data_IF_853652670004
#
_entry.id   IF_853652670004
#
_cell.length_a   1.000
_cell.length_b   1.000
_cell.length_c   1.000
_cell.angle_alpha   90.00
_cell.angle_beta   90.00
_cell.angle_gamma   90.00
#
_symmetry.space_group_name_H-M   'P 1'
#
loop_
_entity.id
_entity.type
_entity.pdbx_description
1 polymer ?
#
# COMPACT_ATOMS: atom_id res chain seq x y z
N UNK A 1 -48.46 33.98 48.13
CA UNK A 1 -47.40 35.20 47.04
C UNK A 1 -45.56 34.07 47.31
N UNK A 2 -45.56 33.69 47.04
CA UNK A 2 -44.06 32.73 46.66
C UNK A 2 -43.22 34.17 47.04
N UNK A 3 -42.71 33.65 47.76
CA UNK A 3 -40.70 34.48 47.86
C UNK A 3 -39.96 34.86 47.55
N UNK A 4 -39.80 36.07 46.60
CA UNK A 4 -38.93 36.64 45.65
C UNK A 4 -37.98 35.30 45.79
N UNK A 5 -36.89 34.61 46.81
CA UNK A 5 -36.21 33.78 46.65
C UNK A 5 -36.37 32.18 45.99
N UNK A 6 -37.50 32.00 46.19
CA UNK A 6 -38.05 30.58 45.62
C UNK A 6 -38.04 30.73 44.15
N UNK A 7 -38.73 32.26 43.81
CA UNK A 7 -38.96 32.12 42.13
C UNK A 7 -37.42 32.74 41.47
N UNK A 8 -36.65 32.99 41.78
CA UNK A 8 -34.97 32.65 41.32
C UNK A 8 -34.09 31.10 41.53
N UNK A 9 -34.92 30.45 42.63
CA UNK A 9 -34.19 29.42 42.91
C UNK A 9 -34.73 28.37 41.44
N UNK A 10 -36.72 28.67 41.29
CA UNK A 10 -36.73 28.18 40.41
C UNK A 10 -36.46 27.90 38.76
N UNK A 11 -36.27 29.46 38.12
CA UNK A 11 -35.31 29.92 37.56
C UNK A 11 -34.38 29.67 37.05
N UNK A 12 -33.63 29.53 38.11
CA UNK A 12 -32.38 29.07 37.82
C UNK A 12 -32.23 27.55 37.66
N UNK A 13 -32.91 26.40 38.60
CA UNK A 13 -33.26 25.27 38.30
C UNK A 13 -34.01 24.75 36.78
N UNK A 14 -35.18 25.72 36.61
CA UNK A 14 -35.24 25.43 35.01
C UNK A 14 -33.71 26.16 33.82
N UNK A 15 -33.25 26.76 34.17
CA UNK A 15 -32.26 27.22 33.29
C UNK A 15 -31.34 25.89 32.88
N UNK A 16 -30.48 25.80 34.01
CA UNK A 16 -29.82 24.37 34.35
C UNK A 16 -30.46 23.13 33.59
N UNK A 17 -32.02 23.12 33.57
CA UNK A 17 -32.42 21.61 33.12
C UNK A 17 -32.22 22.17 31.61
N UNK A 18 -32.80 23.12 30.68
CA UNK A 18 -31.99 23.69 29.40
C UNK A 18 -31.15 23.42 29.01
N UNK A 19 -29.88 23.85 29.75
CA UNK A 19 -29.03 24.30 29.28
C UNK A 19 -28.26 22.55 29.56
N UNK A 20 -28.70 21.25 30.32
CA UNK A 20 -28.10 20.33 30.42
C UNK A 20 -28.80 19.81 29.15
N UNK A 21 -30.55 19.87 28.66
CA UNK A 21 -31.05 19.47 27.64
C UNK A 21 -30.38 19.44 26.05
N UNK A 22 -30.12 20.80 26.13
CA UNK A 22 -28.89 20.87 25.38
C UNK A 22 -28.10 20.90 24.65
N UNK A 23 -27.22 20.93 25.78
CA UNK A 23 -25.74 19.85 25.66
C UNK A 23 -26.10 18.80 25.57
N UNK A 24 -27.29 18.25 26.09
CA UNK A 24 -27.09 16.57 26.06
C UNK A 24 -27.21 16.31 24.24
N UNK A 25 -28.41 17.20 23.96
CA UNK A 25 -28.74 17.12 22.55
C UNK A 25 -27.43 17.27 21.43
N UNK A 26 -26.82 18.39 21.94
CA UNK A 26 -25.66 18.67 20.96
C UNK A 26 -24.55 17.26 21.50
N UNK A 27 -24.50 16.73 22.22
CA UNK A 27 -23.24 15.42 22.34
C UNK A 27 -23.82 14.37 21.51
N UNK A 28 -25.45 13.97 21.92
CA UNK A 28 -25.87 12.89 20.92
C UNK A 28 -25.65 13.20 19.47
N UNK A 29 -25.60 14.67 19.19
CA UNK A 29 -25.77 14.75 17.84
C UNK A 29 -23.92 15.10 17.22
N UNK A 30 -23.29 15.02 18.21
CA UNK A 30 -21.96 14.67 17.38
C UNK A 30 -21.37 13.62 17.95
N UNK A 31 -22.40 12.41 18.67
CA UNK A 31 -21.93 10.84 18.71
C UNK A 31 -23.11 10.00 17.63
N UNK A 32 -23.55 10.81 16.80
CA UNK A 32 -24.46 10.57 16.00
C UNK A 32 -23.04 9.29 14.70
N UNK A 33 -23.68 8.33 13.98
CA UNK A 33 -23.12 7.48 13.46
C UNK A 33 -23.21 8.26 11.72
N UNK A 34 -24.48 8.43 11.71
CA UNK A 34 -24.86 9.74 10.25
C UNK A 34 -23.84 10.66 10.56
N UNK A 35 -23.40 11.13 11.32
CA UNK A 35 -22.62 12.67 11.29
C UNK A 35 -21.14 11.90 10.96
N UNK A 36 -20.41 10.84 11.24
CA UNK A 36 -19.62 10.16 10.79
C UNK A 36 -19.36 10.10 9.53
N UNK A 37 -20.07 9.75 9.01
CA UNK A 37 -20.42 9.12 7.59
C UNK A 37 -20.32 10.41 7.17
N UNK A 38 -21.50 11.44 7.17
CA UNK A 38 -20.85 12.75 6.71
C UNK A 38 -19.54 13.44 6.40
N UNK A 39 -19.35 13.74 7.45
CA UNK A 39 -18.21 14.17 7.35
C UNK A 39 -16.75 13.38 6.55
N UNK A 40 -16.93 11.91 6.79
CA UNK A 40 -16.00 11.58 6.02
C UNK A 40 -16.41 11.80 4.63
N UNK A 41 -17.86 11.50 4.04
CA UNK A 41 -18.37 11.97 2.78
C UNK A 41 -17.76 13.68 2.12
N UNK A 42 -17.79 14.32 3.00
CA UNK A 42 -17.60 15.33 3.66
C UNK A 42 -15.94 15.51 2.78
N UNK A 43 -14.84 14.90 3.44
CA UNK A 43 -13.73 14.98 3.56
C UNK A 43 -13.21 14.92 1.94
N UNK A 44 -13.87 13.69 1.79
CA UNK A 44 -13.89 12.80 -0.28
C UNK A 44 -14.05 13.74 -0.68
N UNK A 45 -15.28 14.80 -0.76
CA UNK A 45 -15.63 15.40 -1.68
C UNK A 45 -14.61 16.67 -1.77
N UNK A 46 -14.29 17.26 -0.61
CA UNK A 46 -13.00 18.50 -0.23
C UNK A 46 -11.50 17.65 -1.00
N UNK A 47 -11.69 16.48 -1.05
CA UNK A 47 -10.22 15.80 -1.45
C UNK A 47 -9.24 16.01 -0.21
N UNK A 48 -9.77 16.14 0.97
CA UNK A 48 -8.95 16.14 2.12
C UNK A 48 -8.38 14.86 2.49
N UNK A 49 -7.62 13.94 2.26
CA UNK A 49 -6.88 12.76 2.49
C UNK A 49 -6.32 12.87 3.85
N UNK A 50 -6.01 14.01 4.72
CA UNK A 50 -5.70 14.09 6.10
C UNK A 50 -7.02 13.76 7.09
N UNK A 51 -8.04 13.94 6.37
CA UNK A 51 -9.30 14.22 6.88
C UNK A 51 -9.80 12.70 7.31
N UNK A 52 -9.73 12.45 5.56
CA UNK A 52 -10.39 10.52 6.02
C UNK A 52 -9.60 10.16 6.69
N UNK A 53 -8.01 10.14 6.39
CA UNK A 53 -7.48 9.39 7.53
C UNK A 53 -7.66 9.74 8.83
N UNK A 54 -7.53 10.54 9.40
CA UNK A 54 -8.07 10.71 10.79
C UNK A 54 -9.74 10.10 11.06
N UNK A 55 -10.39 10.13 10.48
CA UNK A 55 -11.75 9.69 10.03
C UNK A 55 -12.10 8.11 10.02
N UNK A 56 -10.58 7.42 9.59
CA UNK A 56 -10.58 5.95 9.16
C UNK A 56 -9.88 5.53 10.59
N UNK A 57 -9.51 6.57 11.26
CA UNK A 57 -8.17 6.17 12.46
C UNK A 57 -7.24 4.67 12.44
N UNK A 58 -6.58 4.91 10.93
CA UNK A 58 -5.39 4.33 10.66
C UNK A 58 -4.47 4.03 11.56
N UNK A 59 -4.02 2.94 12.09
CA UNK A 59 -2.34 3.21 12.66
C UNK A 59 -1.02 3.72 11.47
N UNK A 60 -0.71 4.38 12.06
CA UNK A 60 0.69 5.23 10.78
C UNK A 60 1.35 4.01 11.18
N UNK A 61 1.58 3.85 9.72
CA UNK A 61 3.09 3.60 8.83
C UNK A 61 4.09 3.53 8.15
N UNK A 62 5.08 3.57 7.62
CA UNK A 62 5.54 3.26 6.18
C UNK A 62 4.87 3.32 5.44
N UNK A 63 3.39 2.35 4.91
CA UNK A 63 3.18 1.99 3.98
C UNK A 63 1.60 2.95 4.22
N UNK A 64 1.47 3.13 5.84
CA UNK A 64 -0.16 3.66 5.89
C UNK A 64 0.37 4.55 6.37
N UNK A 65 -0.02 6.08 5.23
CA UNK A 65 0.03 7.40 6.14
C UNK A 65 -1.24 8.50 5.53
N UNK A 66 -1.34 10.02 5.21
CA UNK A 66 -2.54 10.56 4.85
C UNK A 66 -1.88 10.73 3.42
N UNK A 67 -0.67 10.80 2.93
CA UNK A 67 -0.10 11.17 1.77
C UNK A 67 -0.34 9.50 0.62
N UNK A 68 -0.02 7.90 1.21
CA UNK A 68 -0.09 7.22 0.84
C UNK A 68 -1.72 7.01 0.42
N UNK A 69 -2.45 7.58 1.47
CA UNK A 69 -4.15 7.31 1.04
C UNK A 69 -4.27 8.31 -0.22
N UNK A 70 -3.72 9.76 -0.06
CA UNK A 70 -4.11 10.40 -1.00
C UNK A 70 -3.59 9.64 -2.45
N UNK A 71 -2.17 8.92 -2.97
CA UNK A 71 -2.18 8.19 -4.12
C UNK A 71 -3.09 7.18 -4.21
N UNK A 72 -3.28 6.35 -3.06
CA UNK A 72 -4.33 5.47 -2.89
C UNK A 72 -5.90 6.02 -4.13
N UNK A 73 -6.27 6.81 -3.69
CA UNK A 73 -7.44 7.27 -4.05
C UNK A 73 -7.46 7.76 -5.04
N UNK A 74 -6.64 8.01 -6.16
CA UNK A 74 -6.03 9.13 -7.06
C UNK A 74 -6.14 8.32 -7.91
N UNK A 75 -8.15 8.38 -8.41
CA UNK A 75 -8.85 8.04 -9.52
C UNK A 75 -9.55 8.76 -10.25
N UNK A 76 -9.81 8.90 -11.56
CA UNK A 76 -10.66 9.86 -12.02
C UNK A 76 -11.81 10.14 -11.50
N UNK A 77 -12.42 9.83 -11.12
CA UNK A 77 -13.83 9.84 -10.40
C UNK A 77 -13.81 10.60 -8.81
N UNK A 78 -12.53 10.30 -8.21
CA UNK A 78 -12.09 10.72 -7.38
C UNK A 78 -11.86 12.18 -7.21
N UNK A 79 -10.93 12.27 -8.40
CA UNK A 79 -10.79 13.89 -8.82
C UNK A 79 -12.25 14.64 -9.51
N UNK A 80 -12.73 14.43 -10.24
CA UNK A 80 -14.04 15.25 -10.37
C UNK A 80 -14.98 15.13 -9.55
N UNK A 81 -15.27 13.96 -8.44
CA UNK A 81 -16.20 14.19 -7.37
C UNK A 81 -16.44 15.82 -7.00
N UNK A 82 -18.03 15.71 -6.67
CA UNK A 82 -18.11 17.25 -6.44
C UNK A 82 -19.25 17.37 -5.49
N UNK A 83 -19.95 16.13 -5.53
CA UNK A 83 -21.63 16.04 -4.51
C UNK A 83 -21.63 14.25 -4.05
N UNK A 84 -22.32 14.16 -3.04
CA UNK A 84 -22.43 13.01 -2.41
C UNK A 84 -23.94 12.93 -2.04
N UNK A 85 -24.69 11.38 -2.01
CA UNK A 85 -25.52 11.16 -1.42
C UNK A 85 -25.26 9.89 -0.33
N UNK A 86 -26.14 10.24 0.89
CA UNK A 86 -26.23 9.14 1.92
C UNK A 86 -27.02 8.16 2.24
N UNK A 87 -27.18 7.08 2.13
CA UNK A 87 -28.70 6.28 2.25
C UNK A 87 -28.37 5.17 3.44
N UNK A 88 -28.74 4.98 4.79
CA UNK A 88 -28.54 3.82 5.29
C UNK A 88 -29.53 2.49 4.84
N UNK A 89 -28.55 1.70 5.11
CA UNK A 89 -28.45 0.61 4.61
C UNK A 89 -29.72 -0.41 5.82
N UNK A 90 -29.37 -0.06 6.86
CA UNK A 90 -29.86 -0.59 8.16
C UNK A 90 -30.66 -0.07 8.62
N UNK A 91 -31.76 -0.41 8.90
CA UNK A 91 -32.90 -0.35 9.73
C UNK A 91 -32.80 0.18 11.10
N UNK A 92 -32.48 1.84 11.83
CA UNK A 92 -32.08 1.65 13.15
C UNK A 92 -32.82 0.92 14.29
N UNK A 93 -34.44 0.63 13.83
CA UNK A 93 -35.04 -0.21 14.69
C UNK A 93 -35.46 -1.77 14.47
N UNK A 94 -34.14 -2.47 13.75
CA UNK A 94 -33.83 -3.87 13.83
C UNK A 94 -33.42 -4.52 15.09
N UNK A 95 -34.33 -4.49 15.97
CA UNK A 95 -33.64 -5.07 17.59
C UNK A 95 -33.73 -6.08 17.78
N UNK A 96 -33.55 -6.92 16.35
CA UNK A 96 -33.15 -8.65 16.68
C UNK A 96 -31.76 -8.72 16.06
N UNK A 97 -31.05 -7.77 15.45
CA UNK A 97 -29.22 -8.36 14.78
C UNK A 97 -28.32 -7.62 16.15
N UNK A 98 -27.36 -8.18 16.15
CA UNK A 98 -26.52 -7.42 16.62
C UNK A 98 -25.84 -5.99 16.73
N UNK A 99 -26.62 -5.26 17.46
CA UNK A 99 -26.69 -3.75 17.31
C UNK A 99 -25.32 -3.13 17.06
N UNK A 100 -23.70 -3.85 16.72
CA UNK A 100 -22.84 -3.12 16.87
C UNK A 100 -22.26 -2.99 15.38
N UNK A 101 -22.92 -2.98 14.44
CA UNK A 101 -22.69 -2.61 13.32
C UNK A 101 -23.49 -1.81 12.31
N UNK A 102 -23.45 -0.98 11.95
CA UNK A 102 -24.27 -0.09 11.24
C UNK A 102 -23.82 0.24 9.56
N UNK A 103 -24.79 0.19 8.46
CA UNK A 103 -24.20 0.66 6.94
C UNK A 103 -24.74 1.36 6.59
N UNK A 104 -23.99 1.84 5.59
CA UNK A 104 -24.45 3.46 4.80
C UNK A 104 -23.84 3.26 3.51
N UNK A 105 -24.72 3.17 2.07
CA UNK A 105 -24.16 3.47 1.07
C UNK A 105 -23.74 5.21 0.95
N UNK A 106 -22.72 5.50 0.08
CA UNK A 106 -22.27 6.95 -0.29
C UNK A 106 -21.97 7.04 -1.40
N UNK A 107 -23.03 7.71 -2.26
CA UNK A 107 -22.70 7.47 -3.87
C UNK A 107 -22.36 8.63 -4.07
N UNK A 108 -21.28 8.67 -4.59
CA UNK A 108 -20.51 10.05 -5.12
C UNK A 108 -20.50 10.28 -6.81
N UNK A 109 -20.53 11.43 -6.82
CA UNK A 109 -20.81 12.14 -8.10
C UNK A 109 -20.06 13.34 -8.81
N UNK A 110 -19.83 13.21 -10.21
CA UNK A 110 -19.42 14.36 -10.80
C UNK A 110 -19.90 15.34 -10.43
N UNK A 111 -19.62 16.39 -11.20
CA UNK A 111 -20.73 18.16 -11.74
C UNK A 111 -21.27 17.54 -12.93
N UNK A 112 -20.91 16.88 -13.73
CA UNK A 112 -22.01 16.54 -14.69
C UNK A 112 -23.41 15.10 -14.55
N UNK A 113 -23.04 14.42 -13.64
CA UNK A 113 -23.59 13.08 -12.89
C UNK A 113 -23.47 12.04 -13.87
N UNK A 114 -22.17 12.55 -15.19
CA UNK A 114 -21.59 11.12 -15.83
C UNK A 114 -21.40 9.93 -15.25
N UNK A 115 -20.87 10.10 -14.47
CA UNK A 115 -19.96 9.26 -13.41
C UNK A 115 -20.12 9.56 -11.87
N UNK A 116 -20.43 8.02 -11.61
CA UNK A 116 -21.08 8.09 -10.27
C UNK A 116 -20.01 6.39 -9.46
N UNK A 117 -20.30 6.57 -8.10
CA UNK A 117 -19.51 5.45 -7.74
C UNK A 117 -20.34 5.11 -6.10
N UNK A 118 -20.39 4.10 -5.68
CA UNK A 118 -21.06 3.59 -4.52
C UNK A 118 -20.32 3.04 -3.83
N UNK A 119 -20.39 3.53 -2.38
CA UNK A 119 -19.09 2.91 -1.14
C UNK A 119 -19.89 2.65 -0.60
N UNK A 120 -19.75 1.61 0.43
CA UNK A 120 -20.48 0.84 1.35
C UNK A 120 -19.46 1.74 2.86
N UNK A 121 -20.21 2.51 3.30
CA UNK A 121 -19.15 2.65 5.01
C UNK A 121 -19.98 1.49 6.22
N UNK A 122 -19.00 0.97 6.35
CA UNK A 122 -19.63 0.09 7.79
C UNK A 122 -18.92 0.88 8.75
N UNK A 123 -19.86 1.15 9.89
CA UNK A 123 -19.57 1.53 11.05
C UNK A 123 -19.89 0.59 12.65
N UNK A 124 -18.46 0.28 12.95
CA UNK A 124 -18.71 -0.25 14.43
C UNK A 124 -18.66 0.50 15.59
N UNK A 125 -18.47 -0.13 16.45
CA UNK A 125 -18.82 0.09 17.92
C UNK A 125 -17.48 0.12 18.17
N UNK A 126 -17.14 1.61 18.65
CA UNK A 126 -15.96 1.32 19.25
C UNK A 126 -15.45 2.06 21.01
N UNK A 127 -16.28 1.06 22.10
CA UNK A 127 -16.57 1.90 23.08
C UNK A 127 -17.37 2.87 23.23
N UNK A 128 -17.32 3.52 24.42
CA UNK A 128 -18.14 5.18 24.78
C UNK A 128 -17.33 6.91 24.00
N UNK A 129 -18.13 7.25 23.55
CA UNK A 129 -18.13 8.55 23.84
C UNK A 129 -18.85 9.52 24.42
N UNK A 130 -17.79 10.26 25.36
CA UNK A 130 -18.48 11.16 26.43
C UNK A 130 -19.29 10.17 27.66
N UNK A 131 -18.35 9.54 27.62
CA UNK A 131 -18.99 8.34 28.34
C UNK A 131 -20.37 7.43 28.37
N UNK A 132 -21.41 7.77 27.82
CA UNK A 132 -22.74 7.57 27.74
C UNK A 132 -23.20 7.09 26.24
N UNK A 133 -22.19 7.80 24.96
CA UNK A 133 -22.91 7.78 23.73
C UNK A 133 -22.12 6.40 23.41
N UNK A 134 -22.55 5.77 22.54
CA UNK A 134 -22.11 4.79 21.71
C UNK A 134 -21.02 5.81 20.39
N UNK A 135 -19.30 5.41 20.59
CA UNK A 135 -18.51 5.67 19.62
C UNK A 135 -18.08 4.65 18.52
N UNK A 136 -18.76 5.52 17.01
CA UNK A 136 -18.30 4.82 16.16
C UNK A 136 -17.45 4.96 15.32
N UNK A 137 -16.90 4.14 14.51
CA UNK A 137 -15.40 4.39 13.59
C UNK A 137 -15.88 3.40 12.39
N UNK A 138 -15.30 4.03 11.35
CA UNK A 138 -15.70 3.64 10.36
C UNK A 138 -14.31 2.23 10.44
N UNK A 139 -15.30 0.99 9.74
CA UNK A 139 -14.12 -0.39 9.55
C UNK A 139 -13.38 0.19 8.44
N UNK A 140 -11.85 -0.17 8.63
CA UNK A 140 -10.91 -0.14 7.27
C UNK A 140 -10.57 -1.37 6.78
N UNK A 141 -11.36 -2.40 6.97
CA UNK A 141 -11.19 -3.53 6.15
C UNK A 141 -10.97 -3.46 4.90
N UNK A 142 -12.40 -2.70 4.19
CA UNK A 142 -12.09 -2.42 2.99
C UNK A 142 -11.06 -1.00 2.09
N UNK A 143 -10.25 -0.99 2.94
CA UNK A 143 -9.18 0.36 2.78
C UNK A 143 -7.67 0.01 2.76
N UNK A 144 -7.50 -1.35 3.31
CA UNK A 144 -5.87 -1.81 3.62
C UNK A 144 -5.90 -3.65 3.46
N UNK A 145 -5.30 -3.67 2.21
CA UNK A 145 -5.04 -5.22 2.51
C UNK A 145 -3.68 -5.45 3.06
N UNK A 146 -3.57 -6.48 3.62
CA UNK A 146 -2.61 -7.59 4.49
C UNK A 146 -1.20 -8.36 3.39
N UNK A 147 -0.03 -8.39 3.62
CA UNK A 147 0.95 -9.38 3.40
C UNK A 147 0.89 -9.31 1.86
N UNK A 148 0.63 -8.38 1.56
CA UNK A 148 1.30 -7.80 0.13
C UNK A 148 2.48 -8.08 -0.25
N UNK A 149 2.84 -9.63 -1.19
CA UNK A 149 4.07 -10.38 -1.51
C UNK A 149 4.75 -9.38 -2.53
N UNK A 150 5.75 -8.97 -2.71
CA UNK A 150 7.00 -8.41 -3.49
C UNK A 150 8.11 -9.62 -3.87
N UNK A 151 8.25 -9.87 -4.99
CA UNK A 151 9.58 -10.69 -5.39
C UNK A 151 10.34 -9.71 -6.64
N UNK A 152 11.51 -10.19 -6.23
CA UNK A 152 12.32 -9.25 -7.15
C UNK A 152 13.85 -10.17 -7.22
N UNK A 153 14.67 -9.96 -7.95
CA UNK A 153 15.96 -10.55 -8.20
C UNK A 153 16.82 -10.48 -7.19
N UNK A 154 17.79 -11.50 -6.34
CA UNK A 154 18.39 -11.62 -5.49
C UNK A 154 19.28 -10.63 -5.82
N UNK A 155 20.01 -9.42 -4.62
CA UNK A 155 21.08 -8.32 -4.88
C UNK A 155 20.62 -7.20 -5.32
N UNK A 156 19.40 -6.93 -5.25
CA UNK A 156 18.38 -5.83 -5.97
C UNK A 156 17.91 -5.03 -4.17
N UNK A 157 18.13 -3.63 -4.96
CA UNK A 157 16.84 -2.64 -3.94
C UNK A 157 15.85 -2.52 -4.42
N UNK A 158 15.17 -2.65 -3.64
CA UNK A 158 13.62 -3.05 -4.10
C UNK A 158 12.86 -1.63 -3.09
N UNK A 159 11.51 -0.48 -3.78
CA UNK A 159 11.38 0.21 -3.47
C UNK A 159 9.79 0.65 -3.55
N UNK A 160 8.84 0.19 -2.59
CA UNK A 160 7.39 0.16 -2.69
C UNK A 160 7.09 1.72 -2.18
N UNK A 161 6.22 2.43 -2.95
CA UNK A 161 5.98 4.09 -3.35
C UNK A 161 6.87 4.84 -3.04
N UNK A 162 8.27 4.65 -2.89
CA UNK A 162 9.89 5.41 -2.46
C UNK A 162 9.99 4.80 -1.07
N UNK A 163 9.34 3.94 -0.28
CA UNK A 163 9.98 3.08 0.86
C UNK A 163 10.40 2.43 0.73
N UNK A 164 11.84 2.10 1.07
CA UNK A 164 13.19 1.13 0.59
C UNK A 164 12.70 -0.01 1.85
N UNK A 165 12.60 -1.43 0.74
CA UNK A 165 12.12 -2.36 2.13
C UNK A 165 14.00 -3.44 1.91
N UNK A 166 14.07 -2.96 3.48
CA UNK A 166 15.16 -3.40 4.11
C UNK A 166 14.93 -5.07 4.64
N UNK A 167 15.62 -5.66 5.82
CA UNK A 167 15.72 -7.00 5.53
C UNK A 167 14.28 -7.30 7.12
N UNK A 168 13.53 -6.06 7.31
CA UNK A 168 12.10 -6.11 8.12
C UNK A 168 11.54 -6.67 7.25
N UNK A 169 11.02 -6.41 6.02
CA UNK A 169 9.73 -7.00 5.18
C UNK A 169 10.56 -8.29 4.37
N UNK A 170 11.71 -8.59 4.27
CA UNK A 170 12.11 -10.00 3.72
C UNK A 170 11.90 -11.45 4.42
N UNK A 171 11.16 -12.06 3.74
CA UNK A 171 10.92 -13.46 4.35
C UNK A 171 12.27 -14.49 4.03
N UNK A 172 12.43 -14.91 5.54
CA UNK A 172 13.64 -15.50 5.59
C UNK A 172 13.76 -16.92 4.88
N UNK A 173 12.85 -17.44 4.64
CA UNK A 173 12.68 -18.34 3.70
C UNK A 173 12.75 -18.41 2.06
N UNK A 174 11.68 -17.36 1.80
CA UNK A 174 11.84 -17.22 -0.11
C UNK A 174 12.93 -15.91 -0.41
N UNK A 175 13.11 -15.49 0.28
CA UNK A 175 13.72 -13.89 -0.27
C UNK A 175 12.25 -13.19 -0.37
N UNK A 176 10.93 -13.27 -0.51
CA UNK A 176 9.93 -12.84 -0.75
C UNK A 176 10.11 -10.96 0.16
N UNK A 177 9.80 -10.30 0.22
CA UNK A 177 8.61 -9.06 0.69
C UNK A 177 7.86 -8.63 0.99
N UNK A 178 7.47 -8.71 1.92
CA UNK A 178 6.15 -9.28 2.69
C UNK A 178 6.08 -7.65 3.41
N UNK A 179 4.47 -6.76 2.72
CA UNK A 179 4.33 -5.46 2.89
C UNK A 179 2.91 -5.69 4.10
N UNK A 180 2.93 -5.89 5.90
CA UNK A 180 2.15 -6.47 7.00
C UNK A 180 0.89 -5.43 6.06
N UNK A 181 0.85 -4.35 5.82
CA UNK A 181 -0.24 -3.53 4.87
C UNK A 181 0.35 -2.28 4.59
N UNK A 182 -0.79 -2.48 3.55
CA UNK A 182 -0.93 -1.18 2.85
C UNK A 182 -2.22 -0.99 2.01
N UNK A 183 -2.16 0.56 1.32
CA UNK A 183 -3.97 0.95 0.82
C UNK A 183 -3.85 -0.32 -0.10
N UNK A 184 -5.35 -0.10 -0.18
CA UNK A 184 -6.17 -0.44 -1.51
C UNK A 184 -5.85 0.78 -2.49
N UNK A 185 -5.67 0.07 -3.61
CA UNK A 185 -5.28 0.89 -4.88
C UNK A 185 -3.58 0.61 -5.94
N UNK A 186 -3.37 1.49 -6.55
CA UNK A 186 -2.51 1.28 -7.39
C UNK A 186 -0.86 1.66 -7.09
N UNK A 187 -0.03 0.90 -6.61
CA UNK A 187 1.40 1.22 -6.16
C UNK A 187 2.25 0.97 -6.67
N UNK A 188 3.36 1.87 -6.57
CA UNK A 188 4.62 2.18 -7.48
C UNK A 188 5.72 1.10 -6.98
N UNK A 189 6.04 0.21 -7.42
CA UNK A 189 7.77 -0.12 -7.61
C UNK A 189 8.60 0.01 -8.23
N UNK A 190 9.90 -0.38 -7.63
CA UNK A 190 11.29 0.36 -7.85
C UNK A 190 12.21 -0.60 -7.53
N UNK A 191 12.89 -1.17 -8.58
CA UNK A 191 13.64 -2.51 -8.50
C UNK A 191 15.24 -1.59 -9.45
N UNK A 192 16.36 -1.82 -8.51
CA UNK A 192 17.42 -1.07 -8.41
C UNK A 192 18.76 -2.12 -8.39
N UNK A 193 19.52 -2.13 -9.53
CA UNK A 193 21.13 -2.93 -9.09
C UNK A 193 21.71 -2.39 -9.99
N UNK A 194 23.32 -2.09 -9.69
CA UNK A 194 24.21 -1.14 -10.40
C UNK A 194 24.72 -2.45 -12.19
N UNK A 195 23.99 -3.17 -12.04
CA UNK A 195 23.92 -3.92 -13.49
C UNK A 195 22.93 -3.73 -14.65
N UNK A 196 21.93 -3.16 -14.31
CA UNK A 196 20.94 -3.62 -14.87
C UNK A 196 20.34 -1.26 -14.57
N UNK A 197 19.88 -1.24 -15.68
CA UNK A 197 18.57 0.46 -15.36
C UNK A 197 18.12 0.10 -14.68
N UNK A 198 17.55 1.45 -13.82
CA UNK A 198 16.36 1.09 -12.72
C UNK A 198 15.54 1.04 -13.70
N UNK A 199 14.30 -0.07 -12.71
CA UNK A 199 13.18 -0.71 -13.50
C UNK A 199 11.76 -0.11 -12.47
N UNK A 200 10.67 0.57 -13.26
CA UNK A 200 9.91 0.86 -12.44
C UNK A 200 8.97 0.57 -13.17
N UNK A 201 8.00 -0.08 -12.48
CA UNK A 201 6.60 -0.64 -12.46
C UNK A 201 5.48 0.10 -11.31
N UNK A 202 4.01 -0.57 -11.83
CA UNK A 202 2.93 -0.33 -11.12
C UNK A 202 2.30 -1.22 -10.76
N UNK A 203 1.62 -1.92 -9.64
CA UNK A 203 0.89 -3.33 -9.33
C UNK A 203 -0.09 -2.66 -8.57
N UNK A 204 -1.49 -3.02 -8.84
CA UNK A 204 -3.07 -2.81 -7.91
C UNK A 204 -2.80 -4.15 -6.89
N UNK A 205 -3.06 -3.51 -5.76
CA UNK A 205 -3.25 -4.14 -4.57
C UNK A 205 -4.58 -4.27 -4.21
N UNK A 206 -5.74 -5.24 -4.23
CA UNK A 206 -7.31 -5.29 -3.27
C UNK A 206 -7.17 -5.46 -1.93
N UNK A 207 -7.72 -4.57 -1.25
CA UNK A 207 -8.23 -5.66 0.02
C UNK A 207 -9.15 -5.99 0.51
N UNK A 208 -9.81 -6.46 -0.41
CA UNK A 208 -11.17 -7.60 -0.81
C UNK A 208 -10.70 -9.01 -1.27
N UNK A 209 -9.33 -8.80 -2.21
CA UNK A 209 -8.74 -9.90 -2.67
C UNK A 209 -8.08 -11.03 -1.83
N UNK A 210 -8.02 -12.41 -1.79
CA UNK A 210 -6.96 -12.82 -1.28
C UNK A 210 -5.66 -12.72 -1.00
N UNK A 211 -4.62 -12.83 0.11
CA UNK A 211 -3.37 -12.58 0.03
C UNK A 211 -2.45 -13.04 -1.31
N UNK A 212 -2.91 -13.86 -1.54
CA UNK A 212 -1.70 -14.51 -2.88
C UNK A 212 -1.81 -13.76 -4.12
N UNK A 213 -3.02 -13.04 -4.06
CA UNK A 213 -3.93 -12.09 -5.39
C UNK A 213 -3.11 -11.46 -5.39
N UNK A 214 -2.35 -10.49 -4.00
CA UNK A 214 -1.90 -9.32 -3.74
C UNK A 214 -0.13 -9.27 -3.78
N UNK A 215 0.23 -10.39 -4.47
CA UNK A 215 1.39 -10.67 -5.05
C UNK A 215 1.85 -9.96 -6.39
N UNK A 216 3.58 -9.01 -6.85
CA UNK A 216 3.86 -9.02 -7.88
C UNK A 216 5.34 -9.63 -7.88
N UNK A 217 5.40 -10.11 -9.20
CA UNK A 217 7.39 -10.65 -9.25
C UNK A 217 7.58 -9.39 -10.58
N UNK A 218 8.95 -9.30 -9.62
CA UNK A 218 9.69 -8.35 -10.94
C UNK A 218 10.96 -9.63 -11.50
N UNK A 219 11.18 -10.12 -12.91
CA UNK A 219 12.18 -10.83 -12.85
C UNK A 219 13.39 -9.90 -13.61
N UNK A 220 14.44 -10.80 -13.10
CA UNK A 220 15.82 -9.96 -14.32
C UNK A 220 15.63 -9.90 -15.50
N UNK A 221 14.30 -10.53 -16.29
CA UNK A 221 14.13 -10.77 -17.90
C UNK A 221 13.29 -9.51 -18.10
N UNK A 222 12.73 -8.98 -16.84
CA UNK A 222 12.34 -7.76 -17.19
C UNK A 222 13.10 -6.30 -17.27
N UNK A 223 13.90 -6.22 -16.52
CA UNK A 223 14.90 -5.50 -16.43
C UNK A 223 16.37 -5.41 -17.47
N UNK A 224 16.10 -4.06 -17.82
CA UNK A 224 17.21 -3.60 -19.13
C UNK A 224 18.49 -4.16 -18.26
N UNK A 225 19.93 -4.13 -19.05
CA UNK A 225 21.12 -4.28 -18.86
C UNK A 225 21.83 -2.68 -18.45
N UNK A 226 22.46 -2.33 -18.13
CA UNK A 226 23.15 -0.93 -17.98
C UNK A 226 24.10 -0.88 -19.32
N UNK A 227 24.08 0.31 -19.95
CA UNK A 227 25.00 0.36 -20.93
C UNK A 227 26.44 0.10 -20.28
N UNK A 228 26.76 0.40 -18.96
CA UNK A 228 28.09 0.24 -18.47
C UNK A 228 28.20 -0.89 -18.33
N UNK A 229 27.27 -2.05 -17.88
CA UNK A 229 27.38 -3.56 -17.80
C UNK A 229 27.52 -4.20 -19.04
N UNK A 230 26.62 -3.56 -19.99
CA UNK A 230 26.87 -4.01 -21.24
C UNK A 230 28.57 -4.00 -22.21
N UNK A 231 29.17 -3.09 -21.87
CA UNK A 231 30.50 -2.54 -22.20
C UNK A 231 31.30 -3.34 -21.22
N UNK A 232 31.04 -3.39 -19.73
CA UNK A 232 31.99 -4.10 -19.13
C UNK A 232 31.98 -5.84 -19.60
N UNK A 233 30.73 -6.42 -20.00
CA UNK A 233 30.67 -7.61 -20.58
C UNK A 233 31.16 -7.89 -21.57
N UNK A 234 31.45 -7.25 -22.83
CA UNK A 234 31.80 -7.31 -23.71
C UNK A 234 33.24 -7.12 -23.64
N UNK A 235 33.82 -6.49 -22.81
CA UNK A 235 35.15 -6.31 -22.39
C UNK A 235 35.86 -7.26 -21.49
N UNK A 236 35.19 -8.16 -21.10
CA UNK A 236 35.54 -9.70 -20.25
C UNK A 236 35.47 -10.44 -21.33
N UNK A 237 34.36 -10.72 -22.06
CA UNK A 237 34.51 -11.30 -23.11
C UNK A 237 35.25 -11.50 -24.07
N UNK A 238 35.58 -10.33 -24.82
CA UNK A 238 37.00 -10.23 -25.33
C UNK A 238 37.75 -10.77 -24.57
N UNK A 239 38.61 -10.15 -23.32
CA UNK A 239 39.60 -10.84 -22.84
C UNK A 239 39.53 -12.32 -22.18
N UNK A 240 38.48 -12.92 -22.67
CA UNK A 240 38.70 -14.20 -22.02
C UNK A 240 38.76 -15.17 -23.65
N UNK A 241 38.25 -14.65 -24.28
CA UNK A 241 38.59 -15.36 -25.73
C UNK A 241 40.08 -15.33 -26.19
N UNK A 242 40.33 -13.68 -26.19
CA UNK A 242 42.05 -13.10 -26.34
C UNK A 242 42.54 -14.36 -25.42
N UNK A 243 42.30 -14.04 -23.95
CA UNK A 243 43.16 -14.90 -22.89
C UNK A 243 43.42 -16.60 -23.18
N UNK A 244 41.77 -17.49 -23.64
CA UNK A 244 41.75 -18.17 -23.61
C UNK A 244 42.96 -18.75 -25.42
N UNK A 245 43.29 -17.93 -26.28
CA UNK A 245 44.00 -18.26 -26.85
C UNK A 245 45.49 -17.95 -27.06
N UNK A 246 45.39 -17.06 -26.36
CA UNK A 246 47.24 -16.57 -25.81
C UNK A 246 47.68 -17.91 -24.92
N UNK A 247 46.64 -18.06 -23.88
CA UNK A 247 47.21 -19.49 -23.11
C UNK A 247 47.28 -20.69 -24.04
N UNK A 248 45.87 -20.79 -24.98
CA UNK A 248 46.77 -21.90 -25.65
C UNK A 248 47.76 -21.81 -26.57
N UNK A 249 48.09 -20.87 -26.83
CA UNK A 249 49.54 -20.77 -27.94
C UNK A 249 50.77 -21.05 -27.20
N UNK A 250 50.18 -20.63 -25.62
CA UNK A 250 52.00 -20.69 -25.17
C UNK A 250 51.53 -22.07 -23.89
N UNK A 251 50.46 -23.00 -24.11
CA UNK A 251 50.56 -24.78 -23.86
C UNK A 251 50.28 -24.48 -22.12
N UNK A 252 49.87 -23.22 -21.95
CA UNK A 252 49.72 -23.15 -20.84
C UNK A 252 48.14 -23.56 -20.08
N UNK A 253 48.47 -24.65 -18.70
CA UNK A 253 46.67 -24.94 -18.37
C UNK A 253 45.53 -23.79 -18.24
N UNK A 254 44.44 -24.45 -18.62
CA UNK A 254 43.12 -24.04 -18.65
C UNK A 254 43.03 -23.29 -17.61
N UNK A 255 43.27 -23.45 -15.96
CA UNK A 255 43.01 -22.53 -15.18
C UNK A 255 43.73 -21.04 -15.09
N UNK A 256 44.61 -20.85 -15.71
CA UNK A 256 45.79 -19.90 -16.41
C UNK A 256 44.68 -18.81 -17.33
N UNK A 257 43.72 -19.22 -17.72
CA UNK A 257 42.76 -18.31 -19.04
C UNK A 257 42.24 -17.72 -18.28
N UNK A 258 42.53 -16.36 -18.32
CA UNK A 258 41.53 -15.05 -17.48
C UNK A 258 40.18 -14.98 -17.40
N UNK A 259 39.21 -14.92 -16.37
CA UNK A 259 37.73 -15.18 -16.18
C UNK A 259 37.59 -16.60 -16.11
N UNK A 260 38.48 -17.50 -16.38
CA UNK A 260 38.10 -19.43 -16.48
C UNK A 260 36.87 -19.18 -15.22
N UNK A 261 37.17 -18.90 -14.17
CA UNK A 261 36.13 -19.21 -12.93
C UNK A 261 34.80 -18.86 -13.65
N UNK A 262 34.60 -17.58 -13.87
CA UNK A 262 33.45 -17.02 -13.96
C UNK A 262 32.25 -18.01 -14.94
N UNK A 263 33.16 -18.86 -15.90
CA UNK A 263 32.68 -19.70 -17.02
C UNK A 263 32.45 -20.73 -16.30
N UNK A 264 33.06 -21.37 -15.19
CA UNK A 264 32.41 -22.25 -14.45
C UNK A 264 33.22 -23.60 -15.18
N UNK A 265 33.09 -25.13 -14.54
CA UNK A 265 33.92 -25.89 -14.98
C UNK A 265 32.90 -26.40 -15.81
N UNK A 266 31.75 -26.51 -15.74
CA UNK A 266 29.99 -27.23 -16.56
C UNK A 266 30.32 -26.72 -17.61
N UNK A 267 30.54 -26.27 -18.24
CA UNK A 267 30.47 -25.70 -20.03
C UNK A 267 31.03 -26.65 -20.48
N UNK A 268 32.39 -27.44 -19.99
CA UNK A 268 33.15 -28.20 -21.03
C UNK A 268 33.88 -27.54 -21.86
N UNK A 269 34.54 -26.46 -21.45
CA UNK A 269 35.26 -25.45 -22.35
C UNK A 269 36.88 -26.13 -21.76
N UNK A 270 37.27 -26.54 -20.74
CA UNK A 270 38.69 -27.36 -20.73
C UNK A 270 38.73 -28.54 -21.43
N UNK A 271 38.35 -29.33 -21.89
CA UNK A 271 37.78 -30.04 -23.03
C UNK A 271 38.09 -29.24 -24.66
N UNK A 272 37.64 -28.16 -24.62
CA UNK A 272 37.48 -27.57 -26.13
C UNK A 272 38.78 -27.08 -25.79
N UNK A 273 39.42 -26.43 -24.88
CA UNK A 273 40.92 -26.08 -25.01
C UNK A 273 41.83 -27.63 -24.99
N UNK A 274 41.94 -28.34 -24.57
CA UNK A 274 42.99 -28.84 -24.64
C UNK A 274 43.08 -29.28 -25.93
N UNK A 275 41.88 -29.95 -26.83
CA UNK A 275 41.39 -30.25 -28.02
C UNK A 275 41.67 -29.06 -29.03
N UNK A 276 41.96 -27.79 -28.56
CA UNK A 276 42.33 -26.80 -30.00
C UNK A 276 43.76 -26.77 -29.76
N UNK A 277 44.57 -27.21 -28.42
CA UNK A 277 45.58 -26.68 -28.17
C UNK A 277 46.43 -28.24 -28.72
N UNK A 278 46.42 -29.48 -29.43
CA UNK A 278 46.45 -30.20 -29.45
C UNK A 278 46.29 -30.55 -31.09
N UNK A 279 45.44 -29.69 -31.64
CA UNK A 279 45.19 -29.50 -32.63
C UNK A 279 45.78 -29.10 -33.87
N UNK A 280 46.69 -27.72 -33.12
CA UNK A 280 46.40 -26.38 -33.38
C UNK A 280 48.29 -25.79 -33.13
N UNK A 281 48.37 -26.19 -31.83
CA UNK A 281 49.90 -25.87 -31.46
C UNK A 281 50.88 -26.97 -31.54
N UNK A 282 52.13 -26.97 -32.12
CA UNK A 282 52.86 -28.12 -32.54
C UNK A 282 54.61 -27.55 -32.22
#
# INVERSE_FOLDING_TARGET
PMPKGAKIAIIAAIAVVILGTAGFMLLKSLASPKRIVENYAKAYVAHDSEKIFDLLCFEKSEFISPEKLEKALESQLYKEVTEYVIKAESDEDDEDEDNDTLYYTVTFRDKSHSAEEDKTITLEKSGKRFGIFDNWKIRTTNYVAKNCGIYAPAGTTVKMDGVELGDKYKDEEDGEYVIPACFDGIHELSVEQDVYEPYTTTFTVSATDYEEENAVAVRASDMQLSSAAIESLKSSAKDTVTGFYTCAMEQKEFSEVPFVEAVGSECGLDSEYSEWINNNVT
#
